data_IF_340218052107
#
_entry.id   IF_340218052107
#
_cell.length_a   1.000
_cell.length_b   1.000
_cell.length_c   1.000
_cell.angle_alpha   90.00
_cell.angle_beta   90.00
_cell.angle_gamma   90.00
#
_symmetry.space_group_name_H-M   'P 1'
#
loop_
_entity.id
_entity.type
_entity.pdbx_description
1 polymer ?
#
# COMPACT_ATOMS: atom_id res chain seq x y z
N UNK A 1 -16.44 -7.89 31.04
CA UNK A 1 -15.33 -7.74 30.37
C UNK A 1 -15.27 -7.78 28.68
N UNK A 2 -14.97 -6.59 28.39
CA UNK A 2 -15.14 -6.45 26.84
C UNK A 2 -13.56 -7.25 26.46
N UNK A 3 -13.90 -8.49 25.68
CA UNK A 3 -12.83 -8.49 24.55
C UNK A 3 -13.08 -7.88 23.43
N UNK A 4 -12.33 -6.93 23.06
CA UNK A 4 -11.95 -6.49 22.46
C UNK A 4 -10.56 -7.06 21.07
N UNK A 5 -11.44 -7.98 20.34
CA UNK A 5 -10.09 -8.42 19.46
C UNK A 5 -10.34 -7.31 18.86
N UNK A 6 -8.98 -5.97 18.70
CA UNK A 6 -8.75 -5.62 17.69
C UNK A 6 -7.87 -5.93 16.54
N UNK A 7 -8.84 -6.77 15.62
CA UNK A 7 -8.15 -6.90 14.61
C UNK A 7 -7.09 -6.26 14.07
N UNK A 8 -5.84 -6.36 13.83
CA UNK A 8 -4.96 -6.42 13.39
C UNK A 8 -4.37 -6.04 11.65
N UNK A 9 -5.81 -5.58 11.28
CA UNK A 9 -5.45 -5.10 10.21
C UNK A 9 -5.14 -3.36 9.45
N UNK A 10 -4.01 -3.32 8.66
CA UNK A 10 -4.35 -2.12 7.90
C UNK A 10 -5.44 -2.55 6.71
N UNK A 11 -6.03 -1.23 6.75
CA UNK A 11 -6.93 -0.86 6.25
C UNK A 11 -6.85 0.47 4.64
N UNK A 12 -7.61 0.17 3.45
CA UNK A 12 -7.46 1.20 2.62
C UNK A 12 -8.14 1.18 1.71
N UNK A 13 -8.38 2.42 1.68
CA UNK A 13 -9.25 2.59 0.47
C UNK A 13 -8.84 3.37 -0.83
N UNK A 14 -9.17 2.94 -1.97
CA UNK A 14 -8.33 3.41 -3.17
C UNK A 14 -9.62 4.35 -4.13
N UNK A 15 -8.71 5.51 -4.54
CA UNK A 15 -9.72 6.78 -5.32
C UNK A 15 -8.95 6.06 -6.68
N UNK A 16 -9.34 6.12 -8.04
CA UNK A 16 -9.23 6.30 -9.48
C UNK A 16 -9.57 7.06 -10.46
N UNK A 17 -8.09 8.15 -10.68
CA UNK A 17 -8.21 8.77 -11.82
C UNK A 17 -8.04 9.10 -12.87
N UNK A 18 -8.19 8.42 -14.11
CA UNK A 18 -7.78 8.22 -15.66
C UNK A 18 -6.08 7.55 -14.79
N UNK A 19 -4.99 8.56 -15.17
CA UNK A 19 -3.77 7.98 -15.05
C UNK A 19 -2.76 7.75 -13.23
N UNK A 20 -4.09 7.77 -12.19
CA UNK A 20 -3.44 8.62 -11.39
C UNK A 20 -4.39 7.14 -10.41
N UNK A 21 -3.43 6.83 -9.09
CA UNK A 21 -4.81 6.29 -7.93
C UNK A 21 -4.16 7.00 -6.68
N UNK A 22 -4.74 7.32 -5.99
CA UNK A 22 -4.86 7.57 -4.42
C UNK A 22 -5.34 7.04 -3.75
N UNK A 23 -3.80 6.41 -2.92
CA UNK A 23 -4.86 5.21 -2.31
C UNK A 23 -4.41 5.24 -0.73
N UNK A 24 -4.79 5.25 0.22
CA UNK A 24 -5.11 5.86 1.58
C UNK A 24 -5.18 4.58 2.09
N UNK A 25 -4.54 4.49 3.42
CA UNK A 25 -3.76 3.56 4.22
C UNK A 25 -3.74 4.00 5.74
N UNK A 26 -5.01 3.52 6.62
CA UNK A 26 -4.68 3.26 8.22
C UNK A 26 -3.95 1.98 8.48
N UNK A 27 -3.30 2.39 9.59
CA UNK A 27 -2.54 1.23 9.90
C UNK A 27 -2.44 1.72 11.90
N UNK A 28 -1.69 0.91 12.44
CA UNK A 28 -1.27 1.04 13.92
C UNK A 28 0.12 1.90 13.82
N UNK A 29 0.62 2.99 14.36
CA UNK A 29 1.67 3.66 14.27
C UNK A 29 2.60 2.62 14.15
N UNK A 30 3.11 1.63 14.93
CA UNK A 30 4.31 0.64 15.20
C UNK A 30 4.20 -0.38 13.78
N UNK A 31 3.31 -0.32 12.96
CA UNK A 31 3.94 -0.74 11.55
C UNK A 31 4.16 0.19 10.34
N UNK A 32 3.61 1.79 11.01
CA UNK A 32 4.41 2.53 9.71
C UNK A 32 5.16 2.75 9.37
N UNK A 33 6.55 2.53 10.10
CA UNK A 33 7.42 2.46 9.40
C UNK A 33 7.95 1.12 8.18
N UNK A 34 7.27 0.44 9.07
CA UNK A 34 7.20 -1.15 7.72
C UNK A 34 7.06 -0.80 6.73
N UNK A 35 5.16 -0.52 6.47
CA UNK A 35 4.85 0.07 5.41
C UNK A 35 5.23 1.07 4.70
N UNK A 36 6.00 2.09 4.89
CA UNK A 36 6.94 2.94 4.13
C UNK A 36 8.19 2.37 3.72
N UNK A 37 8.38 1.82 3.99
CA UNK A 37 9.94 0.98 3.53
C UNK A 37 9.47 0.03 2.59
N UNK A 38 8.69 -0.63 2.70
CA UNK A 38 7.73 -1.39 1.55
C UNK A 38 7.68 -0.93 0.38
N UNK A 39 7.01 -0.17 0.75
CA UNK A 39 6.14 1.06 -0.81
C UNK A 39 7.44 2.22 -1.24
N UNK A 40 8.26 2.34 -0.62
CA UNK A 40 9.73 2.80 -0.46
C UNK A 40 10.24 1.84 -1.54
N UNK A 41 10.41 0.71 -1.83
CA UNK A 41 10.95 -0.16 -2.83
C UNK A 41 10.17 -0.19 -4.10
N UNK A 42 9.02 -0.09 -3.86
CA UNK A 42 7.97 0.09 -5.03
C UNK A 42 8.55 1.02 -6.43
N UNK A 43 9.03 2.16 -5.42
CA UNK A 43 9.49 2.83 -6.93
C UNK A 43 10.43 2.70 -7.58
N UNK A 44 11.46 1.59 -6.84
CA UNK A 44 12.73 1.01 -7.25
C UNK A 44 12.50 -0.22 -8.31
N UNK A 45 10.76 -1.16 -8.09
CA UNK A 45 10.33 -2.04 -8.67
C UNK A 45 11.52 -2.86 -7.89
N UNK A 46 11.58 -2.91 -6.59
CA UNK A 46 11.77 -3.71 -5.87
C UNK A 46 11.05 -4.83 -4.80
N UNK A 47 9.61 -4.00 -4.74
CA UNK A 47 8.79 -4.06 -4.09
C UNK A 47 8.50 -5.97 -4.25
N UNK A 48 8.16 -6.63 -3.27
CA UNK A 48 7.58 -8.02 -2.77
C UNK A 48 5.83 -8.53 -3.88
N UNK A 49 5.69 -7.21 -3.93
CA UNK A 49 4.31 -7.01 -4.71
C UNK A 49 3.97 -8.05 -5.63
N UNK A 50 3.23 -9.28 -5.47
CA UNK A 50 2.98 -10.35 -6.28
C UNK A 50 2.15 -9.93 -8.21
N UNK A 51 2.64 -8.64 -8.11
CA UNK A 51 2.08 -7.90 -9.26
C UNK A 51 3.18 -7.46 -10.05
N UNK A 52 3.39 -7.11 -11.46
CA UNK A 52 3.86 -6.09 -12.50
C UNK A 52 3.42 -4.90 -12.77
N UNK A 53 2.38 -4.69 -11.96
CA UNK A 53 2.24 -3.34 -12.22
C UNK A 53 3.02 -1.96 -11.52
N UNK A 54 4.37 -2.43 -10.99
CA UNK A 54 5.60 -1.36 -11.05
C UNK A 54 5.85 -0.86 -12.41
N UNK A 55 6.06 -1.74 -13.15
CA UNK A 55 6.23 -1.57 -14.61
C UNK A 55 5.67 -0.19 -15.43
N UNK A 56 4.33 -0.60 -14.53
CA UNK A 56 3.13 0.96 -15.29
C UNK A 56 3.84 1.98 -14.56
N UNK A 57 4.48 2.53 -13.72
CA UNK A 57 5.01 3.25 -12.64
C UNK A 57 5.54 4.54 -13.52
N UNK A 58 4.59 5.58 -13.60
CA UNK A 58 5.88 6.36 -13.16
C UNK A 58 6.09 7.35 -12.49
N UNK A 59 5.41 7.85 -11.34
CA UNK A 59 5.82 7.86 -10.27
C UNK A 59 4.73 7.22 -9.10
N UNK A 60 5.38 7.79 -7.98
CA UNK A 60 4.54 7.35 -6.63
C UNK A 60 5.19 8.03 -5.61
N UNK A 61 4.43 9.17 -4.83
CA UNK A 61 4.56 9.78 -3.88
C UNK A 61 4.13 9.37 -2.55
N UNK A 62 4.97 8.90 -1.79
CA UNK A 62 4.32 8.82 -0.05
C UNK A 62 3.99 10.20 0.85
N UNK A 63 3.08 9.86 1.01
CA UNK A 63 3.18 10.98 2.08
C UNK A 63 2.21 10.52 3.54
N UNK A 64 2.65 11.34 4.70
CA UNK A 64 1.70 10.91 5.99
C UNK A 64 0.50 11.99 6.20
N UNK A 65 -0.10 11.63 6.57
CA UNK A 65 -1.26 12.28 7.11
C UNK A 65 -1.71 12.10 8.83
N UNK A 66 -1.47 12.32 9.87
CA UNK A 66 -2.40 11.81 10.92
C UNK A 66 -1.96 10.17 11.11
N UNK A 67 -3.01 9.55 11.07
CA UNK A 67 -3.56 8.12 11.43
C UNK A 67 -3.40 7.47 10.22
N UNK A 68 -2.85 8.18 8.84
CA UNK A 68 -3.35 7.57 7.25
C UNK A 68 -1.54 7.70 6.80
N UNK A 69 -1.35 6.61 5.89
CA UNK A 69 -0.65 6.73 4.43
C UNK A 69 -1.17 7.28 3.22
N UNK A 70 -0.54 8.38 2.65
CA UNK A 70 -1.34 8.42 1.37
C UNK A 70 -0.17 7.95 0.28
N UNK A 71 -0.48 7.23 -0.70
CA UNK A 71 0.54 6.80 -1.89
C UNK A 71 -0.58 7.39 -2.61
N UNK A 72 0.16 8.38 -3.95
CA UNK A 72 -0.33 8.64 -5.44
C UNK A 72 0.57 8.36 -5.68
N UNK A 73 -0.36 7.41 -6.86
CA UNK A 73 0.65 6.77 -8.46
C UNK A 73 0.08 6.91 -9.22
N UNK A 74 0.91 7.29 -10.11
CA UNK A 74 1.13 7.65 -11.52
C UNK A 74 1.35 7.10 -12.12
N UNK A 75 0.51 6.39 -13.76
CA UNK A 75 0.73 5.14 -14.66
C UNK A 75 1.49 6.22 -15.96
N UNK A 76 2.03 5.56 -16.57
CA UNK A 76 3.25 6.24 -17.56
C UNK A 76 1.83 6.34 -18.72
N UNK A 77 2.04 7.28 -19.51
CA UNK A 77 1.12 8.13 -20.63
C UNK A 77 0.40 6.72 -21.67
N UNK A 78 -0.72 6.45 -21.47
CA UNK A 78 -1.31 5.51 -22.00
C UNK A 78 -1.90 4.40 -21.48
N UNK A 79 -1.19 3.95 -20.18
CA UNK A 79 -1.32 2.81 -19.63
C UNK A 79 -1.99 3.45 -18.06
N UNK A 80 -3.12 2.04 -17.69
CA UNK A 80 -3.63 2.17 -16.63
C UNK A 80 -3.40 0.96 -15.19
N UNK A 81 -3.33 1.04 -14.45
CA UNK A 81 -3.45 0.09 -13.01
C UNK A 81 -4.57 -0.75 -13.38
N UNK A 82 -3.96 -2.23 -13.19
CA UNK A 82 -5.55 -3.10 -12.83
C UNK A 82 -5.44 -2.52 -11.09
N UNK A 83 -6.70 -2.42 -11.15
CA UNK A 83 -6.89 -2.03 -9.43
C UNK A 83 -7.45 -3.58 -8.71
N UNK A 84 -7.37 -4.96 -9.41
CA UNK A 84 -7.63 -6.23 -8.55
C UNK A 84 -5.99 -6.72 -8.21
N UNK A 85 -4.63 -6.18 -9.24
CA UNK A 85 -3.68 -6.09 -8.89
C UNK A 85 -3.26 -4.97 -8.08
N UNK A 86 -3.58 -3.74 -7.70
CA UNK A 86 -3.08 -3.07 -6.56
C UNK A 86 -3.47 -3.61 -5.22
N UNK A 87 -4.94 -3.83 -5.38
CA UNK A 87 -5.39 -4.95 -4.13
C UNK A 87 -5.06 -5.98 -3.85
N UNK A 88 -4.39 -6.92 -4.59
CA UNK A 88 -3.61 -8.05 -4.37
C UNK A 88 -2.72 -7.68 -3.60
N UNK A 89 -1.43 -6.33 -4.19
CA UNK A 89 -0.89 -5.78 -3.73
C UNK A 89 -0.92 -5.67 -2.28
N UNK A 90 -1.59 -4.51 -2.09
CA UNK A 90 -2.35 -4.18 -0.68
C UNK A 90 -2.25 -5.36 0.14
N UNK A 91 -3.21 -6.15 0.18
CA UNK A 91 -3.66 -7.36 0.57
C UNK A 91 -2.34 -8.09 1.27
N UNK A 92 -1.07 -8.53 -0.40
CA UNK A 92 0.33 -9.41 0.43
C UNK A 92 1.04 -8.07 1.28
N UNK A 93 1.18 -7.16 1.00
CA UNK A 93 1.75 -5.95 2.12
C UNK A 93 1.01 -6.37 3.52
N UNK A 94 -0.28 -6.02 3.75
CA UNK A 94 -0.49 -6.27 4.97
C UNK A 94 -0.79 -7.85 5.69
N UNK A 95 -0.90 -8.73 4.74
CA UNK A 95 0.00 -9.90 5.37
C UNK A 95 0.85 -10.01 6.13
N UNK A 96 2.09 -9.14 5.53
CA UNK A 96 2.98 -9.38 6.53
C UNK A 96 3.43 -8.57 6.95
N UNK A 97 2.90 -7.61 7.26
CA UNK A 97 2.86 -6.98 8.63
C UNK A 97 2.29 -8.16 9.46
N UNK A 98 1.69 -8.76 9.43
CA UNK A 98 1.25 -10.20 10.38
C UNK A 98 2.48 -10.77 10.88
N UNK A 99 2.90 -11.34 10.19
CA UNK A 99 4.32 -12.03 10.60
C UNK A 99 5.19 -11.15 10.94
N UNK A 100 5.69 -10.26 11.05
CA UNK A 100 6.78 -9.67 11.84
C UNK A 100 6.26 -9.67 12.94
N UNK A 101 5.33 -9.83 14.02
CA UNK A 101 4.90 -9.45 14.86
C UNK A 101 5.13 -11.02 15.67
N UNK A 102 5.73 -11.97 14.99
CA UNK A 102 5.99 -13.57 16.15
C UNK A 102 7.23 -13.83 15.72
N UNK A 103 8.35 -13.43 15.42
CA UNK A 103 9.61 -13.21 14.93
C UNK A 103 10.17 -12.86 16.27
#
# INVERSE_FOLDING_TARGET
>A
MLLIEKRNQMEYKIESSKNKLNIFIKSHEVERETLLSNFALCQKGQCSCPTDEYKKLQSLNISSLDDELILNLESKPYQAFDLNEIKKCLDFTSSNLKKDKYE
#
